data_IF_066715888675
#
_entry.id   IF_066715888675
#
_cell.length_a   1.000
_cell.length_b   1.000
_cell.length_c   1.000
_cell.angle_alpha   90.00
_cell.angle_beta   90.00
_cell.angle_gamma   90.00
#
_symmetry.space_group_name_H-M   'P 1'
#
loop_
_entity.id
_entity.type
_entity.pdbx_description
1 polymer ?
#
# COMPACT_ATOMS: atom_id res chain seq x y z
N UNK A 1 11.82 -16.53 2.32
CA UNK A 1 11.94 -14.98 3.86
C UNK A 1 10.18 -15.20 4.56
N UNK A 2 10.19 -15.09 5.60
CA UNK A 2 8.91 -14.45 6.56
C UNK A 2 9.35 -13.44 5.74
N UNK A 3 8.39 -12.83 5.47
CA UNK A 3 8.49 -10.96 4.77
C UNK A 3 8.72 -9.89 6.20
N UNK A 4 10.25 -9.91 6.09
CA UNK A 4 10.68 -9.10 7.07
C UNK A 4 10.06 -7.65 6.66
N UNK A 5 9.55 -7.36 6.37
CA UNK A 5 8.73 -6.42 5.86
C UNK A 5 7.16 -6.60 6.34
N UNK A 6 6.63 -7.38 7.03
CA UNK A 6 5.80 -7.03 7.95
C UNK A 6 5.88 -6.22 9.14
N UNK A 7 5.66 -5.25 9.56
CA UNK A 7 5.89 -5.00 11.34
C UNK A 7 5.23 -6.02 12.07
N UNK A 8 5.36 -7.46 12.21
CA UNK A 8 4.48 -8.12 12.68
C UNK A 8 5.36 -9.08 14.31
N UNK A 9 4.95 -9.52 15.39
CA UNK A 9 6.20 -9.69 15.63
C UNK A 9 6.76 -11.06 15.58
N UNK A 10 8.00 -11.27 15.53
CA UNK A 10 9.11 -11.96 14.61
C UNK A 10 8.22 -13.61 15.23
N UNK A 11 7.65 -13.90 16.29
CA UNK A 11 7.01 -15.77 16.63
C UNK A 11 6.39 -16.30 15.35
N UNK A 12 5.52 -14.54 14.74
CA UNK A 12 4.39 -15.34 13.99
C UNK A 12 5.12 -15.25 12.28
N UNK A 13 5.48 -16.62 12.59
CA UNK A 13 5.99 -16.74 10.87
C UNK A 13 5.30 -16.90 10.03
N UNK A 14 5.11 -16.37 8.66
CA UNK A 14 3.84 -16.43 7.80
C UNK A 14 3.33 -15.41 7.79
N UNK A 15 3.11 -14.67 8.53
CA UNK A 15 2.30 -13.61 8.59
C UNK A 15 1.25 -13.24 7.43
N UNK A 16 -0.12 -13.75 7.75
CA UNK A 16 -0.90 -13.67 6.93
C UNK A 16 -1.37 -11.72 6.83
N UNK A 17 -1.50 -11.34 5.48
CA UNK A 17 -2.29 -9.80 5.38
C UNK A 17 -3.11 -9.74 6.11
N UNK A 18 -3.87 -10.78 6.52
CA UNK A 18 -5.30 -10.71 7.43
C UNK A 18 -5.38 -10.81 8.90
N UNK A 19 -6.37 -10.19 9.58
CA UNK A 19 -6.06 -11.00 11.10
C UNK A 19 -4.87 -10.96 11.54
N UNK A 20 -3.94 -10.10 11.89
CA UNK A 20 -2.36 -10.59 12.27
C UNK A 20 -2.11 -10.11 13.63
N UNK A 21 -1.33 -10.04 14.31
CA UNK A 21 -1.03 -9.39 15.37
C UNK A 21 0.61 -8.62 15.09
N UNK A 22 0.79 -7.05 15.45
CA UNK A 22 0.86 -6.54 15.63
C UNK A 22 1.81 -5.62 16.83
N UNK A 23 2.70 -5.02 17.13
CA UNK A 23 3.16 -4.41 18.14
C UNK A 23 2.50 -2.91 17.84
N UNK A 24 1.65 -2.64 19.20
CA UNK A 24 1.58 -1.44 19.35
C UNK A 24 1.83 -0.85 20.81
N UNK A 25 2.27 0.31 20.36
CA UNK A 25 3.16 1.14 21.39
C UNK A 25 4.17 -0.12 22.56
N UNK A 26 4.92 -0.70 21.92
CA UNK A 26 5.61 -2.30 22.65
C UNK A 26 5.29 -3.51 23.35
N UNK A 27 3.90 -3.75 23.28
CA UNK A 27 2.57 -4.65 23.05
C UNK A 27 2.22 -5.53 21.89
N UNK A 28 2.38 -6.91 22.38
CA UNK A 28 1.08 -7.62 21.07
C UNK A 28 0.05 -7.12 21.20
N UNK A 29 -0.15 -7.13 20.01
CA UNK A 29 -2.35 -6.65 19.74
C UNK A 29 -2.51 -7.74 18.56
N UNK A 30 -3.28 -8.20 18.42
CA UNK A 30 -4.46 -8.73 17.39
C UNK A 30 -5.49 -7.85 17.24
N UNK A 31 -5.01 -7.52 15.27
CA UNK A 31 -6.31 -6.71 14.69
C UNK A 31 -6.74 -7.58 13.94
N UNK A 32 -8.15 -7.16 13.84
CA UNK A 32 -8.72 -7.89 12.89
C UNK A 32 -8.64 -7.34 11.58
N UNK A 33 -8.94 -7.77 9.94
CA UNK A 33 -8.93 -7.15 8.58
C UNK A 33 -7.71 -7.33 7.83
N UNK A 34 -7.64 -6.80 6.63
CA UNK A 34 -6.45 -6.63 6.00
C UNK A 34 -5.25 -5.59 6.67
N UNK A 35 -4.22 -6.11 6.46
CA UNK A 35 -2.92 -5.05 6.77
C UNK A 35 -3.10 -3.33 6.75
N UNK A 36 -3.02 -3.46 5.45
CA UNK A 36 -3.02 -2.34 5.22
C UNK A 36 -4.59 -1.04 5.47
N UNK A 37 -5.86 -1.38 5.53
CA UNK A 37 -6.77 -1.20 5.86
C UNK A 37 -6.55 -0.46 7.29
N UNK A 38 -6.19 -1.84 8.30
CA UNK A 38 -5.59 -1.35 9.83
C UNK A 38 -4.47 -0.30 9.62
N UNK A 39 -3.45 -0.08 9.09
CA UNK A 39 -2.56 0.71 8.89
C UNK A 39 -3.20 1.94 8.82
N UNK A 40 -4.14 2.19 7.42
CA UNK A 40 -5.04 3.59 7.70
C UNK A 40 -5.62 3.62 8.58
N UNK A 41 -6.58 2.75 9.37
CA UNK A 41 -7.25 3.45 10.56
C UNK A 41 -6.53 3.56 11.79
N UNK A 42 -5.53 3.01 12.32
CA UNK A 42 -4.78 3.23 13.57
C UNK A 42 -3.94 4.51 13.01
N UNK A 43 -3.25 5.11 11.69
CA UNK A 43 -3.11 6.36 11.40
C UNK A 43 -4.17 7.26 11.70
N UNK A 44 -5.19 7.00 11.24
CA UNK A 44 -6.73 8.39 10.85
C UNK A 44 -7.29 8.54 12.88
N UNK A 45 -6.93 7.10 13.24
CA UNK A 45 -7.12 7.49 14.89
C UNK A 45 -6.25 8.37 15.59
N UNK A 46 -4.82 8.38 15.50
CA UNK A 46 -3.80 8.64 15.64
C UNK A 46 -3.92 10.33 15.80
N UNK A 47 -4.25 10.67 14.20
CA UNK A 47 -4.31 11.94 13.49
C UNK A 47 -5.02 13.19 14.56
N UNK A 48 -6.73 12.32 14.55
CA UNK A 48 -7.79 12.61 15.37
C UNK A 48 -7.44 12.55 16.71
N UNK A 49 -6.91 11.69 17.51
CA UNK A 49 -6.57 11.77 18.96
C UNK A 49 -5.76 13.07 19.09
N UNK A 50 -4.51 13.33 18.05
CA UNK A 50 -3.40 14.35 18.06
C UNK A 50 -4.22 15.36 17.96
N UNK A 51 -5.38 15.70 16.68
CA UNK A 51 -6.31 16.67 17.08
C UNK A 51 -7.10 17.41 17.55
N UNK A 52 -7.63 16.35 18.48
CA UNK A 52 -7.98 16.76 19.78
C UNK A 52 -7.62 17.20 20.73
N UNK A 53 -6.19 17.07 20.72
CA UNK A 53 -5.75 18.07 22.09
C UNK A 53 -4.73 19.42 21.60
N UNK A 54 -5.13 19.54 20.57
CA UNK A 54 -4.36 20.52 19.47
C UNK A 54 -2.72 20.73 19.63
N UNK A 55 -2.47 19.00 19.70
CA UNK A 55 -1.26 18.67 19.28
C UNK A 55 -0.95 18.56 17.90
N UNK A 56 -0.01 19.26 17.21
CA UNK A 56 0.86 19.07 15.77
C UNK A 56 1.27 17.23 15.98
N UNK A 57 0.78 16.97 14.34
CA UNK A 57 1.33 15.47 14.17
C UNK A 57 2.35 15.14 13.43
N UNK A 58 2.99 14.41 13.19
CA UNK A 58 3.77 14.00 11.93
C UNK A 58 3.41 12.11 12.22
N UNK A 59 2.95 11.61 10.99
CA UNK A 59 2.34 10.38 10.64
C UNK A 59 3.45 10.31 9.80
N UNK A 60 4.30 8.88 10.03
CA UNK A 60 4.92 8.38 8.47
C UNK A 60 4.15 6.88 9.05
N UNK A 61 3.70 6.57 7.78
CA UNK A 61 3.02 5.33 7.34
C UNK A 61 3.45 4.55 6.17
N UNK A 62 4.20 3.58 6.82
CA UNK A 62 4.87 2.93 5.70
C UNK A 62 4.12 1.51 5.73
N UNK A 63 3.54 1.35 4.08
CA UNK A 63 2.72 -0.08 4.45
C UNK A 63 3.63 -1.23 3.68
N UNK A 64 3.70 -2.66 3.96
CA UNK A 64 4.49 -3.29 3.22
C UNK A 64 3.94 -3.85 1.96
N UNK A 65 2.25 -3.14 1.57
CA UNK A 65 1.90 -3.36 0.40
C UNK A 65 2.73 -2.57 -0.73
N UNK A 66 2.66 -2.89 -1.89
CA UNK A 66 2.55 -4.05 -2.49
C UNK A 66 3.60 -5.23 -2.78
N UNK A 67 4.71 -5.40 -1.37
CA UNK A 67 5.63 -6.25 -1.65
C UNK A 67 5.15 -8.01 -1.84
N UNK A 68 5.83 -8.36 -2.30
CA UNK A 68 5.21 -10.30 -1.81
C UNK A 68 5.70 -10.80 -0.86
N UNK A 69 4.68 -11.76 -0.34
CA UNK A 69 3.72 -12.32 -1.34
C UNK A 69 2.72 -11.68 -1.74
N UNK A 70 2.29 -11.94 -3.18
CA UNK A 70 1.10 -10.94 -2.98
C UNK A 70 -0.14 -11.39 -3.26
N UNK A 71 -0.68 -11.10 -1.99
CA UNK A 71 -2.33 -11.68 -1.13
C UNK A 71 -3.35 -10.26 -0.93
N UNK A 72 -3.88 -10.52 -2.04
CA UNK A 72 -4.86 -9.10 -2.10
C UNK A 72 -5.95 -9.02 -1.40
N UNK A 73 -6.56 -8.92 -1.25
CA UNK A 73 -8.37 -8.67 -0.95
C UNK A 73 -8.93 -9.49 -2.34
N UNK A 74 -9.79 -10.22 -1.94
CA UNK A 74 -10.45 -10.69 -3.14
C UNK A 74 -11.15 -9.79 -3.87
N UNK A 75 -12.07 -8.70 -3.54
CA UNK A 75 -12.71 -7.85 -3.99
C UNK A 75 -11.85 -7.00 -4.99
N UNK A 76 -10.79 -6.91 -4.67
CA UNK A 76 -9.67 -5.97 -5.43
C UNK A 76 -9.11 -6.67 -6.35
N UNK A 77 -8.97 -8.16 -6.34
CA UNK A 77 -8.27 -8.85 -7.37
C UNK A 77 -9.26 -9.02 -8.02
N UNK A 78 -10.45 -9.67 -8.18
CA UNK A 78 -11.94 -9.37 -8.76
C UNK A 78 -12.16 -8.23 -9.71
N UNK A 79 -11.64 -7.12 -8.82
CA UNK A 79 -11.97 -6.28 -10.01
C UNK A 79 -10.62 -5.96 -10.70
N UNK A 80 -9.56 -6.21 -10.74
CA UNK A 80 -8.56 -5.82 -11.56
C UNK A 80 -8.27 -7.10 -12.58
N UNK A 81 -8.46 -8.30 -12.50
CA UNK A 81 -9.00 -9.25 -13.30
C UNK A 81 -10.15 -8.68 -14.36
N UNK A 82 -10.97 -8.63 -13.96
CA UNK A 82 -12.05 -7.59 -14.87
C UNK A 82 -11.47 -6.53 -15.47
N UNK A 83 -10.60 -6.06 -14.88
CA UNK A 83 -10.27 -5.36 -16.04
C UNK A 83 -9.32 -5.48 -16.83
N UNK A 84 -7.94 -6.49 -16.49
CA UNK A 84 -7.77 -7.08 -17.17
C UNK A 84 -7.96 -8.10 -18.87
N UNK A 85 -9.25 -8.51 -18.03
CA UNK A 85 -10.01 -9.20 -19.03
C UNK A 85 -10.80 -8.36 -20.48
N UNK A 86 -9.86 -6.85 -20.81
CA UNK A 86 -10.95 -5.77 -21.54
C UNK A 86 -9.49 -6.34 -22.74
N UNK A 87 -10.04 -5.89 -24.26
CA UNK A 87 -9.28 -6.31 -25.42
C UNK A 87 -8.13 -5.62 -25.27
N UNK A 88 -8.07 -3.98 -24.79
CA UNK A 88 -6.79 -3.80 -24.93
C UNK A 88 -4.97 -4.48 -23.71
N UNK A 89 -5.37 -5.37 -23.08
CA UNK A 89 -4.52 -6.53 -22.47
C UNK A 89 -4.78 -7.39 -22.93
N UNK A 90 -5.42 -7.90 -24.62
CA UNK A 90 -4.94 -8.97 -25.40
C UNK A 90 -3.67 -9.88 -25.48
N UNK A 91 -2.91 -8.92 -25.54
CA UNK A 91 -1.47 -8.91 -25.96
C UNK A 91 -0.60 -9.34 -24.60
N UNK A 92 -1.43 -9.37 -23.83
CA UNK A 92 -1.05 -9.82 -22.52
C UNK A 92 -1.05 -11.71 -22.05
N UNK A 93 -0.13 -12.01 -21.97
CA UNK A 93 -0.15 -13.54 -21.24
C UNK A 93 -0.86 -14.08 -20.18
N UNK A 94 -2.00 -15.03 -20.08
CA UNK A 94 -2.59 -15.28 -18.98
C UNK A 94 -2.09 -15.90 -17.72
N UNK A 95 -0.64 -16.28 -17.72
CA UNK A 95 -0.18 -15.85 -16.46
C UNK A 95 0.28 -14.42 -15.92
N UNK A 96 0.55 -13.69 -16.88
CA UNK A 96 1.23 -12.36 -16.59
C UNK A 96 -0.17 -11.64 -15.73
N UNK A 97 -1.39 -11.93 -16.41
CA UNK A 97 -2.75 -11.40 -16.07
C UNK A 97 -2.49 -12.11 -14.50
N UNK A 98 -2.76 -13.24 -14.85
CA UNK A 98 -2.90 -13.82 -13.02
C UNK A 98 -2.03 -12.55 -12.01
N UNK A 99 -0.56 -13.10 -12.44
CA UNK A 99 0.29 -12.68 -11.42
C UNK A 99 -0.19 -10.56 -11.15
N UNK A 100 -0.45 -9.97 -12.32
CA UNK A 100 -0.55 -8.68 -12.20
C UNK A 100 -2.26 -8.20 -11.57
N UNK A 101 -2.98 -9.48 -11.64
CA UNK A 101 -4.20 -9.14 -10.36
C UNK A 101 -4.20 -8.89 -9.27
N UNK A 102 -3.30 -9.94 -9.01
CA UNK A 102 -2.64 -10.24 -7.44
C UNK A 102 -1.57 -8.64 -7.28
N UNK A 103 -0.97 -8.06 -7.58
CA UNK A 103 0.17 -7.22 -7.62
C UNK A 103 -0.62 -5.90 -7.28
N UNK A 104 -1.52 -5.56 -8.63
CA UNK A 104 -2.68 -4.32 -8.55
C UNK A 104 -3.70 -4.61 -7.94
N UNK A 105 -4.24 -5.64 -7.54
CA UNK A 105 -5.27 -5.71 -6.44
C UNK A 105 -4.67 -5.21 -4.77
N UNK A 106 -3.53 -5.27 -4.72
CA UNK A 106 -2.71 -4.79 -3.40
C UNK A 106 -2.56 -3.13 -3.47
N UNK A 107 -2.52 -2.66 -5.09
CA UNK A 107 -2.20 -1.15 -5.21
C UNK A 107 -3.62 -0.54 -5.34
N UNK A 108 -4.61 -1.29 -5.88
CA UNK A 108 -5.79 -1.28 -5.48
C UNK A 108 -5.97 -0.59 -4.25
N UNK A 109 -6.24 -1.43 -3.37
CA UNK A 109 -6.31 -0.86 -1.88
C UNK A 109 -5.62 -0.15 -1.29
N UNK A 110 -4.65 0.20 -1.55
CA UNK A 110 -3.63 1.43 -1.21
C UNK A 110 -4.15 2.86 -1.66
N UNK A 111 -4.52 2.78 -2.64
CA UNK A 111 -5.41 3.80 -3.41
C UNK A 111 -6.82 4.10 -2.71
N UNK A 112 -6.93 3.28 -2.66
CA UNK A 112 -8.67 3.05 -1.88
C UNK A 112 -8.45 3.50 -0.43
N UNK A 113 -7.85 3.60 0.13
CA UNK A 113 -7.27 3.90 1.47
C UNK A 113 -6.91 5.34 1.50
N UNK A 114 -5.94 5.84 0.34
CA UNK A 114 -5.73 7.05 0.29
C UNK A 114 -6.81 7.99 0.23
N UNK A 115 -7.52 7.40 -0.83
CA UNK A 115 -8.90 8.12 -1.01
C UNK A 115 -9.96 8.43 0.42
N UNK A 116 -9.98 7.21 1.31
CA UNK A 116 -10.43 7.67 2.43
C UNK A 116 -9.89 8.07 3.50
N UNK A 117 -8.42 8.26 3.52
CA UNK A 117 -7.29 9.02 4.07
C UNK A 117 -7.41 11.33 3.88
N UNK A 118 -7.66 11.09 2.53
CA UNK A 118 -8.37 12.47 2.25
C UNK A 118 -9.89 13.10 2.68
N UNK A 119 -10.40 11.94 2.10
CA UNK A 119 -11.98 12.67 3.30
C UNK A 119 -12.13 12.61 4.31
N UNK A 120 -11.05 11.52 4.93
CA UNK A 120 -11.29 11.84 6.63
C UNK A 120 -10.48 13.36 7.06
N UNK A 121 -9.57 14.03 6.02
CA UNK A 121 -8.60 15.10 6.32
C UNK A 121 -9.65 16.10 6.27
N UNK A 122 -10.87 15.81 5.17
CA UNK A 122 -11.51 16.98 4.68
C UNK A 122 -12.59 17.08 5.91
N UNK A 123 -13.39 15.81 6.05
CA UNK A 123 -14.64 15.46 7.11
C UNK A 123 -14.19 16.10 8.35
N UNK A 124 -12.84 16.54 8.97
CA UNK A 124 -12.43 16.20 10.27
C UNK A 124 -11.32 17.90 10.55
N UNK A 125 -11.47 18.91 9.12
CA UNK A 125 -11.09 19.90 9.20
C UNK A 125 -9.99 20.13 9.61
N UNK A 126 -9.12 19.14 8.60
CA UNK A 126 -7.57 19.13 9.01
C UNK A 126 -6.54 19.28 7.11
N UNK A 127 -7.33 19.00 6.51
CA UNK A 127 -7.01 19.70 4.95
C UNK A 127 -6.21 20.70 5.10
N UNK A 128 -6.41 22.07 5.46
CA UNK A 128 -6.02 23.15 4.95
C UNK A 128 -4.67 23.14 5.68
N UNK A 129 -4.62 22.30 6.59
CA UNK A 129 -2.84 22.60 7.72
C UNK A 129 -2.28 20.80 7.53
N UNK A 130 -2.50 20.41 6.72
CA UNK A 130 -1.76 19.02 6.42
C UNK A 130 -0.91 18.78 5.30
N UNK A 131 0.01 18.73 5.35
CA UNK A 131 0.88 18.39 4.18
C UNK A 131 0.59 16.72 4.47
N UNK A 132 0.38 16.47 3.07
CA UNK A 132 0.19 14.56 2.38
C UNK A 132 0.94 14.33 1.77
N UNK A 133 1.80 13.58 1.86
CA UNK A 133 3.20 13.48 0.70
C UNK A 133 2.71 11.43 0.39
N UNK A 134 2.61 11.24 -0.64
CA UNK A 134 2.50 9.62 -1.06
C UNK A 134 3.49 9.73 -1.98
N UNK A 135 4.54 8.86 -1.70
CA UNK A 135 5.50 8.37 -2.87
C UNK A 135 6.16 6.58 -2.46
N UNK A 136 6.24 6.17 -3.21
CA UNK A 136 6.94 4.61 -3.21
C UNK A 136 8.41 4.45 -2.76
N UNK A 137 9.04 3.50 -2.11
CA UNK A 137 10.67 3.87 -1.79
C UNK A 137 11.47 3.04 -2.83
N UNK A 138 10.89 2.29 -3.79
CA UNK A 138 11.91 2.10 -4.96
C UNK A 138 11.33 1.30 -5.85
N UNK A 139 11.24 1.41 -7.69
CA UNK A 139 10.83 0.86 -8.46
C UNK A 139 10.22 -0.46 -8.25
N UNK A 140 9.47 -1.12 -8.91
CA UNK A 140 9.23 -2.54 -9.66
C UNK A 140 10.06 -3.54 -10.00
N UNK A 141 9.47 -4.74 -9.39
CA UNK A 141 9.96 -5.87 -10.21
C UNK A 141 9.25 -6.39 -10.96
N UNK A 142 7.85 -6.44 -10.85
CA UNK A 142 6.51 -6.35 -11.52
C UNK A 142 6.20 -5.35 -12.42
N UNK A 143 5.67 -4.67 -12.04
CA UNK A 143 6.00 -3.16 -13.23
C UNK A 143 6.60 -3.02 -14.04
N UNK A 144 7.88 -3.57 -14.36
CA UNK A 144 8.64 -3.33 -15.57
C UNK A 144 7.90 -4.09 -16.65
N UNK A 145 6.93 -5.60 -16.22
CA UNK A 145 6.65 -6.42 -17.43
C UNK A 145 5.23 -6.00 -18.02
N UNK A 146 5.05 -4.56 -17.49
CA UNK A 146 3.56 -3.96 -17.75
C UNK A 146 3.64 -2.84 -18.56
N UNK A 147 4.58 -1.72 -17.30
CA UNK A 147 4.70 -0.57 -17.58
C UNK A 147 5.86 -0.13 -17.12
N UNK A 148 6.76 0.61 -17.29
CA UNK A 148 7.64 1.33 -17.34
C UNK A 148 8.35 3.03 -17.38
N UNK A 149 7.38 3.38 -18.02
CA UNK A 149 7.07 4.72 -17.88
C UNK A 149 8.96 5.33 -19.39
N UNK A 150 8.93 4.25 -19.81
CA UNK A 150 10.08 4.10 -20.86
C UNK A 150 11.63 3.82 -19.77
N UNK A 151 11.57 3.96 -18.79
CA UNK A 151 12.43 3.84 -17.77
C UNK A 151 13.67 2.56 -18.37
N UNK A 152 14.73 3.07 -18.08
CA UNK A 152 16.10 1.77 -17.97
C UNK A 152 16.18 0.92 -16.55
N UNK A 153 16.13 -0.31 -16.40
CA UNK A 153 16.14 -0.79 -15.62
C UNK A 153 14.85 -1.20 -14.35
N UNK A 154 15.16 -2.09 -13.09
CA UNK A 154 13.86 -2.16 -12.27
C UNK A 154 14.48 -1.69 -10.72
N UNK A 155 13.37 -2.63 -10.17
CA UNK A 155 14.17 -2.43 -8.52
C UNK A 155 15.17 -3.52 -8.46
N UNK A 156 16.28 -3.12 -7.56
CA UNK A 156 17.80 -3.56 -7.23
C UNK A 156 18.74 -3.26 -8.33
N UNK A 157 18.26 -2.69 -9.66
CA UNK A 157 18.91 -1.80 -10.53
C UNK A 157 19.25 -0.56 -10.15
N UNK A 158 20.61 0.09 -10.66
CA UNK A 158 20.52 1.53 -10.47
C UNK A 158 20.03 2.40 -11.11
N UNK A 159 19.86 1.76 -12.01
CA UNK A 159 19.23 2.89 -13.69
C UNK A 159 17.60 3.12 -12.66
N UNK A 160 17.40 4.10 -13.71
CA UNK A 160 15.76 5.27 -13.22
C UNK A 160 14.70 4.38 -13.00
N UNK A 161 14.85 3.34 -13.70
CA UNK A 161 13.53 2.12 -13.29
C UNK A 161 13.61 1.60 -12.08
N UNK A 162 14.85 1.56 -10.99
CA UNK A 162 15.14 1.25 -9.97
C UNK A 162 14.80 2.19 -8.85
N UNK A 163 15.00 3.65 -9.20
CA UNK A 163 15.10 4.57 -8.11
C UNK A 163 14.03 5.86 -8.12
N UNK A 164 13.87 5.81 -9.61
CA UNK A 164 12.84 7.32 -9.94
C UNK A 164 11.67 6.55 -9.38
N UNK A 165 10.86 7.43 -8.72
CA UNK A 165 9.07 6.88 -8.05
C UNK A 165 8.60 8.15 -8.25
N UNK A 166 7.14 7.70 -8.49
CA UNK A 166 5.96 8.49 -7.94
C UNK A 166 6.07 9.29 -6.72
N UNK A 167 6.02 10.76 -6.82
CA UNK A 167 5.90 11.12 -5.46
C UNK A 167 4.73 12.16 -6.12
N UNK A 168 3.99 12.11 -4.91
CA UNK A 168 2.69 13.16 -5.14
C UNK A 168 2.39 14.07 -3.66
N UNK A 169 2.16 15.34 -3.73
CA UNK A 169 2.04 16.24 -2.58
C UNK A 169 1.03 16.68 -2.63
N UNK A 170 0.22 16.62 -1.74
CA UNK A 170 -1.08 17.87 -1.55
C UNK A 170 -0.57 18.61 -0.18
N UNK A 171 -0.96 19.57 -0.74
CA UNK A 171 -1.39 21.22 0.28
C UNK A 171 -1.53 22.14 0.48
#
# INVERSE_FOLDING_TARGET
YPSSSIPSVPAYWGNDYFDDVYIHNGKEQRYKGYCTDVFFREAKRFMLESSNKNQPFLCYLSTNTPHGPFIPKEEDRKYIKKVLQQNKFDHLGENLKRRLSLYLGMIRNIDWNIGKLMRFLDENDLSDNTILIFQTDNGSLMGPQYFNAGMRGKKTEIWEGGHRVPCFIRW
#
